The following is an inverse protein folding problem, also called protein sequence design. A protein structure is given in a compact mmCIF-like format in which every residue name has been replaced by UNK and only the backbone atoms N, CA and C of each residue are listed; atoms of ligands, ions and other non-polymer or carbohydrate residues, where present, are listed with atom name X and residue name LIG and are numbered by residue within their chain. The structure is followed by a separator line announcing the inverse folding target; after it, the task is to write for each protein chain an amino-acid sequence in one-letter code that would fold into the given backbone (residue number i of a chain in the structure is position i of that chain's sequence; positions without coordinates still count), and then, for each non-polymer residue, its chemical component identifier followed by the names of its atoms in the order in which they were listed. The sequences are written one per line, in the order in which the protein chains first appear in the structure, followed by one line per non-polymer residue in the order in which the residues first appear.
data_IF_561143179960
#
_entry.id   IF_561143179960
#
_cell.length_a   1.000
_cell.length_b   1.000
_cell.length_c   1.000
_cell.angle_alpha   90.00
_cell.angle_beta   90.00
_cell.angle_gamma   90.00
#
_symmetry.space_group_name_H-M   'P 1'
#
loop_
_entity.id
_entity.type
_entity.pdbx_description
1 polymer ?
#
# COMPACT_ATOMS: atom_id res chain seq x y z
N UNK A 1 10.12 -13.25 -13.81
CA UNK A 1 10.05 -12.11 -14.09
C UNK A 1 10.92 -11.40 -12.55
N UNK A 2 12.35 -10.81 -12.58
CA UNK A 2 12.38 -10.63 -11.60
C UNK A 2 11.78 -9.45 -11.19
N UNK A 3 11.30 -9.54 -9.86
CA UNK A 3 11.24 -7.64 -8.99
C UNK A 3 12.13 -6.93 -9.30
N UNK A 4 11.98 -5.52 -9.60
CA UNK A 4 12.98 -4.97 -9.42
C UNK A 4 13.40 -4.70 -8.09
N UNK A 5 14.50 -4.93 -8.05
CA UNK A 5 14.85 -4.11 -6.27
C UNK A 5 14.28 -2.65 -6.25
N UNK A 6 13.51 -2.32 -4.93
CA UNK A 6 12.74 -1.07 -4.25
C UNK A 6 14.23 -0.56 -4.48
N UNK A 7 14.50 0.45 -5.39
CA UNK A 7 15.33 1.90 -5.15
C UNK A 7 15.36 2.94 -4.64
N UNK A 8 16.29 3.42 -3.54
CA UNK A 8 15.97 4.30 -3.02
C UNK A 8 15.60 5.97 -3.76
N UNK A 9 14.40 6.40 -3.60
CA UNK A 9 14.12 7.46 -4.10
C UNK A 9 15.33 8.83 -4.41
N UNK A 10 15.14 9.35 -5.24
CA UNK A 10 16.33 9.99 -5.76
C UNK A 10 16.36 10.91 -4.58
N UNK A 11 15.08 11.95 -4.66
CA UNK A 11 14.25 12.52 -3.88
C UNK A 11 14.96 12.78 -2.47
N UNK A 12 14.95 11.09 -1.61
CA UNK A 12 15.74 11.18 -0.83
C UNK A 12 16.88 11.18 -0.51
N UNK A 13 17.57 10.76 -1.33
CA UNK A 13 19.14 10.71 -1.60
C UNK A 13 19.39 12.60 -1.63
N UNK A 14 18.64 13.32 -1.99
CA UNK A 14 18.83 14.82 -2.04
C UNK A 14 18.83 14.94 -0.81
N UNK A 15 17.57 15.11 -0.04
CA UNK A 15 16.80 15.79 1.13
C UNK A 15 17.73 15.09 1.80
N UNK A 16 18.80 14.20 2.21
CA UNK A 16 19.31 13.92 3.21
C UNK A 16 21.09 14.48 2.98
N UNK A 17 21.27 15.19 1.67
CA UNK A 17 22.55 15.79 1.32
C UNK A 17 21.74 17.52 2.40
N UNK A 18 20.47 17.35 2.47
CA UNK A 18 20.31 19.23 2.46
C UNK A 18 20.17 19.35 3.53
N UNK A 19 19.45 18.21 3.84
CA UNK A 19 19.02 18.47 5.60
C UNK A 19 19.93 18.66 6.55
N UNK A 20 21.46 18.41 6.58
CA UNK A 20 22.66 18.38 7.02
C UNK A 20 22.84 20.48 7.08
N UNK A 21 22.79 20.64 6.05
CA UNK A 21 23.73 22.16 5.16
C UNK A 21 22.58 23.08 5.29
N UNK A 22 20.83 23.06 6.14
CA UNK A 22 20.09 23.70 6.22
C UNK A 22 19.02 23.77 7.63
N UNK A 23 18.79 24.99 8.13
CA UNK A 23 18.25 25.07 9.03
C UNK A 23 16.59 25.18 9.02
N UNK A 24 16.25 24.19 7.78
CA UNK A 24 14.88 24.51 7.46
C UNK A 24 14.11 23.25 8.36
N UNK A 25 13.10 23.71 8.77
CA UNK A 25 12.12 22.38 9.31
C UNK A 25 11.67 21.84 8.97
N UNK A 26 10.91 22.41 7.34
CA UNK A 26 10.31 21.89 6.32
C UNK A 26 10.81 20.67 5.95
N UNK A 27 11.85 21.10 5.55
CA UNK A 27 13.01 19.95 4.68
C UNK A 27 13.35 18.91 5.55
N UNK A 28 13.49 19.17 7.37
CA UNK A 28 13.46 17.45 8.03
C UNK A 28 12.12 17.12 8.33
N UNK A 29 11.08 17.30 8.06
CA UNK A 29 9.85 16.73 8.31
C UNK A 29 9.81 16.27 6.99
N UNK A 30 9.61 16.52 5.53
CA UNK A 30 9.73 16.20 4.83
C UNK A 30 11.05 14.72 4.42
N UNK A 31 11.83 14.57 4.68
CA UNK A 31 13.46 13.56 4.97
C UNK A 31 12.46 13.05 5.89
N UNK A 32 11.93 13.29 7.18
CA UNK A 32 11.63 11.86 8.30
C UNK A 32 10.40 11.52 7.72
N UNK A 33 9.08 11.81 6.76
CA UNK A 33 8.08 11.25 6.15
C UNK A 33 8.63 10.51 4.94
N UNK A 34 9.59 10.76 3.99
CA UNK A 34 10.28 9.68 2.73
C UNK A 34 10.74 8.65 3.69
N UNK A 35 11.33 9.03 4.65
CA UNK A 35 12.35 7.69 5.27
C UNK A 35 11.46 6.81 5.99
N UNK A 36 9.81 7.49 6.56
CA UNK A 36 9.07 6.34 7.13
C UNK A 36 8.72 5.76 6.11
N UNK A 37 8.39 6.47 5.15
CA UNK A 37 7.76 5.43 3.70
C UNK A 37 8.67 4.46 2.95
N UNK A 38 9.54 4.99 3.03
CA UNK A 38 10.95 3.93 2.61
C UNK A 38 11.07 2.47 3.52
N UNK A 39 11.10 3.07 4.60
CA UNK A 39 11.28 2.05 5.97
C UNK A 39 10.30 0.99 5.63
N UNK A 40 8.35 1.28 5.65
CA UNK A 40 7.78 0.50 5.25
C UNK A 40 7.54 -0.46 4.04
N UNK A 41 8.50 0.37 2.83
CA UNK A 41 8.14 -0.39 1.96
C UNK A 41 9.13 -1.33 1.92
N UNK A 42 10.14 -1.35 2.39
CA UNK A 42 11.53 -1.95 2.65
C UNK A 42 10.98 -3.82 3.29
N UNK A 43 9.87 -3.11 4.65
CA UNK A 43 9.37 -4.20 5.53
C UNK A 43 8.52 -5.15 5.07
N UNK A 44 7.91 -4.09 4.05
CA UNK A 44 6.75 -5.30 2.84
C UNK A 44 7.36 -6.00 2.29
N UNK A 45 8.41 -5.72 1.70
CA UNK A 45 9.19 -6.34 0.33
C UNK A 45 10.10 -7.52 1.31
N UNK A 46 10.33 -7.30 2.13
CA UNK A 46 10.76 -8.78 3.24
C UNK A 46 9.80 -9.51 3.18
N UNK A 47 8.64 -9.28 3.61
CA UNK A 47 7.79 -10.14 3.50
C UNK A 47 7.23 -11.02 2.52
N UNK A 48 7.22 -10.02 1.19
CA UNK A 48 6.60 -10.42 -0.38
C UNK A 48 7.81 -11.50 -0.46
N UNK A 49 9.20 -10.88 -0.17
CA UNK A 49 10.55 -12.02 -0.21
C UNK A 49 10.16 -13.64 0.50
N UNK A 50 9.77 -13.54 1.24
CA UNK A 50 8.98 -14.70 1.71
C UNK A 50 8.31 -15.97 1.27
N UNK A 51 6.96 -15.43 -0.06
CA UNK A 51 6.75 -16.20 -0.98
C UNK A 51 7.18 -16.13 -2.54
N UNK A 52 6.18 -17.43 -3.03
CA UNK A 52 6.50 -17.83 -4.08
C UNK A 52 5.56 -16.45 -5.00
N UNK A 53 6.55 -15.64 -5.58
CA UNK A 53 5.54 -14.32 -6.29
C UNK A 53 6.37 -14.31 -7.93
N UNK A 54 5.85 -15.43 -8.83
CA UNK A 54 7.14 -15.91 -9.97
C UNK A 54 5.63 -15.27 -10.76
N UNK A 55 4.67 -15.08 -10.65
CA UNK A 55 3.32 -14.45 -11.27
C UNK A 55 2.86 -13.20 -10.77
N UNK A 56 3.54 -12.69 -9.81
CA UNK A 56 3.00 -11.20 -9.23
C UNK A 56 3.70 -10.42 -10.52
N UNK A 57 3.28 -9.32 -11.15
CA UNK A 57 3.78 -7.67 -11.72
C UNK A 57 3.68 -6.69 -10.40
N UNK A 58 4.83 -6.57 -9.78
CA UNK A 58 5.22 -5.54 -9.17
C UNK A 58 4.89 -3.86 -9.62
N UNK A 59 4.73 -3.01 -9.32
CA UNK A 59 4.80 -1.71 -9.45
C UNK A 59 4.66 -0.98 -8.44
N UNK A 60 5.90 0.02 -8.07
CA UNK A 60 6.23 0.29 -6.91
C UNK A 60 6.06 1.71 -6.56
N UNK A 61 5.69 2.38 -5.32
CA UNK A 61 6.09 3.78 -5.92
C UNK A 61 4.72 4.57 -7.07
N UNK A 62 4.02 4.45 -7.10
CA UNK A 62 2.94 4.79 -7.87
C UNK A 62 2.43 6.11 -7.42
N UNK A 63 2.31 6.96 -8.38
CA UNK A 63 1.94 9.15 -7.89
C UNK A 63 0.93 9.44 -8.93
N UNK A 64 -0.08 10.07 -8.73
CA UNK A 64 -1.23 10.23 -9.97
C UNK A 64 -0.49 11.83 -10.09
N UNK A 65 -1.29 12.94 -10.94
CA UNK A 65 -1.20 13.52 -10.85
C UNK A 65 -1.92 14.72 -9.97
N UNK A 66 -2.92 14.06 -9.50
CA UNK A 66 -3.63 14.39 -8.48
C UNK A 66 -3.15 14.13 -6.91
N UNK A 67 -1.50 13.87 -6.91
CA UNK A 67 -0.66 13.51 -5.67
C UNK A 67 -1.04 12.48 -4.82
N UNK A 68 -2.15 11.34 -5.51
CA UNK A 68 -2.63 10.23 -5.03
C UNK A 68 -0.69 9.30 -4.96
N UNK A 69 -0.69 8.64 -3.98
CA UNK A 69 0.52 8.23 -3.88
C UNK A 69 0.01 6.69 -3.20
N UNK A 70 0.58 5.61 -3.94
CA UNK A 70 0.12 3.96 -3.75
C UNK A 70 1.60 3.56 -3.86
N UNK A 71 1.90 2.80 -2.23
CA UNK A 71 3.18 2.29 -2.36
C UNK A 71 3.58 0.87 -3.30
N UNK A 72 2.56 0.22 -3.49
CA UNK A 72 2.24 -0.50 -3.87
C UNK A 72 1.46 -1.44 -4.88
N UNK A 73 1.07 -1.78 -6.18
CA UNK A 73 0.15 -2.29 -6.96
C UNK A 73 1.15 -3.61 -6.96
N UNK A 74 -0.32 -4.80 -6.98
CA UNK A 74 0.32 -6.48 -7.55
C UNK A 74 -0.68 -6.32 -8.39
N UNK A 75 -0.45 -6.34 -9.22
CA UNK A 75 -0.98 -7.28 -10.44
C UNK A 75 -0.52 -8.74 -10.89
N UNK A 76 -1.83 -9.55 -10.86
CA UNK A 76 -1.78 -11.26 -11.15
C UNK A 76 -2.64 -11.49 -11.74
N UNK A 77 -2.66 -12.89 -12.23
CA UNK A 77 -3.36 -13.34 -13.58
C UNK A 77 -5.09 -13.59 -13.10
N UNK A 78 -5.56 -13.19 -11.87
CA UNK A 78 -6.84 -13.06 -11.49
C UNK A 78 -7.18 -11.82 -10.46
N UNK A 79 -6.42 -10.95 -10.16
CA UNK A 79 -6.44 -9.77 -9.79
C UNK A 79 -5.66 -8.64 -9.38
N UNK A 80 -6.06 -7.30 -9.14
CA UNK A 80 -5.39 -6.46 -8.90
C UNK A 80 -5.15 -5.94 -7.22
N UNK A 81 -4.16 -5.85 -6.78
CA UNK A 81 -4.24 -5.20 -5.28
C UNK A 81 -3.06 -3.97 -5.40
N UNK A 82 -4.01 -3.35 -4.92
CA UNK A 82 -3.69 -1.65 -4.58
C UNK A 82 -3.30 -1.54 -2.81
N UNK A 83 -2.11 -1.33 -2.48
CA UNK A 83 -1.80 -1.18 -1.32
C UNK A 83 -0.82 0.29 -0.96
N UNK A 84 -1.49 0.68 0.07
CA UNK A 84 -1.11 1.86 1.08
C UNK A 84 -0.27 1.83 2.10
N UNK A 85 0.62 2.32 2.64
CA UNK A 85 1.57 1.00 4.09
C UNK A 85 1.59 2.91 4.73
N UNK A 86 0.71 2.20 5.98
CA UNK A 86 0.77 3.26 7.04
C UNK A 86 1.71 2.57 8.26
N UNK A 87 1.91 3.58 9.44
CA UNK A 87 2.39 3.11 10.27
C UNK A 87 1.74 4.28 11.54
N UNK A 88 0.26 4.16 11.88
CA UNK A 88 -0.72 4.95 12.83
C UNK A 88 -0.68 3.97 13.82
N UNK A 89 -0.79 4.91 14.78
CA UNK A 89 -0.81 3.99 16.63
C UNK A 89 -1.99 4.56 16.88
N UNK A 90 -2.44 3.62 18.16
CA UNK A 90 -4.16 4.12 18.86
C UNK A 90 -5.26 3.79 18.02
N UNK A 91 -6.28 4.36 18.59
CA UNK A 91 -7.48 4.15 18.64
C UNK A 91 -8.09 4.61 17.05
N UNK A 92 -8.63 4.17 16.14
CA UNK A 92 -9.35 4.81 14.96
C UNK A 92 -10.50 4.55 14.47
N UNK A 93 -10.98 5.03 13.76
CA UNK A 93 -12.37 4.88 13.65
C UNK A 93 -12.35 5.12 11.99
N UNK A 94 -13.37 4.38 11.06
CA UNK A 94 -13.82 4.96 9.73
C UNK A 94 -15.30 5.41 9.80
N UNK A 95 -14.94 6.78 9.25
CA UNK A 95 -16.23 7.79 8.87
C UNK A 95 -16.89 7.29 7.86
N UNK A 96 -18.24 7.90 7.39
CA UNK A 96 -18.76 7.39 6.36
C UNK A 96 -18.51 7.71 5.20
N UNK A 97 -17.59 9.03 4.95
CA UNK A 97 -16.75 9.00 3.48
C UNK A 97 -15.44 8.28 3.39
N UNK A 98 -15.09 6.99 4.23
CA UNK A 98 -13.97 6.67 3.93
C UNK A 98 -12.75 6.70 4.84
N UNK A 99 -13.05 7.90 5.28
CA UNK A 99 -11.93 8.53 6.22
C UNK A 99 -11.06 8.06 7.31
N UNK A 100 -9.87 7.66 7.81
CA UNK A 100 -9.85 7.27 8.41
C UNK A 100 -9.15 7.83 10.33
N UNK A 101 -9.93 7.76 11.17
CA UNK A 101 -9.77 9.16 11.94
C UNK A 101 -9.48 8.46 13.34
N UNK A 102 -8.24 9.35 14.18
CA UNK A 102 -7.88 8.71 15.40
C UNK A 102 -8.81 9.25 16.09
N UNK A 103 -9.34 8.55 17.20
CA UNK A 103 -10.26 8.91 17.78
C UNK A 103 -9.62 9.48 19.04
N UNK A 104 -8.10 9.64 19.49
CA UNK A 104 -7.72 10.40 20.56
C UNK A 104 -7.34 12.00 20.01
N UNK A 105 -6.54 11.88 18.84
CA UNK A 105 -5.70 13.16 18.26
C UNK A 105 -7.19 13.69 17.53
N UNK A 106 -7.97 13.14 16.86
CA UNK A 106 -8.76 13.87 15.96
C UNK A 106 -8.21 13.80 14.80
N UNK A 107 -6.86 13.48 13.79
CA UNK A 107 -6.00 13.53 13.18
C UNK A 107 -6.70 12.50 12.20
N UNK A 108 -6.97 12.95 10.86
CA UNK A 108 -7.88 12.62 9.57
C UNK A 108 -6.55 12.29 8.58
N UNK A 109 -7.17 10.85 8.43
CA UNK A 109 -6.25 10.36 7.16
C UNK A 109 -7.35 9.96 6.06
N UNK A 110 -6.77 10.17 4.39
CA UNK A 110 -7.56 10.02 3.30
C UNK A 110 -7.29 8.70 2.63
N UNK A 111 -6.37 7.10 3.49
CA UNK A 111 -5.67 6.73 2.71
C UNK A 111 -6.41 5.53 1.96
N UNK A 112 -7.88 5.63 2.53
CA UNK A 112 -9.03 4.57 2.32
C UNK A 112 -9.29 5.01 1.00
N UNK A 113 -9.87 6.27 1.27
CA UNK A 113 -10.53 7.22 0.16
C UNK A 113 -10.37 7.24 -0.88
N UNK A 114 -8.94 7.59 -1.17
CA UNK A 114 -7.54 7.61 -1.80
C UNK A 114 -7.01 6.59 -3.03
N UNK A 115 -6.89 5.17 -2.07
CA UNK A 115 -7.41 3.92 -2.72
C UNK A 115 -8.14 3.46 -3.61
N UNK A 116 -9.75 3.63 -2.90
CA UNK A 116 -10.62 3.54 -3.78
C UNK A 116 -11.16 4.31 -4.83
N UNK A 117 -10.37 5.87 -4.63
CA UNK A 117 -10.16 6.70 -5.92
C UNK A 117 -9.33 6.00 -7.21
N UNK A 118 -8.67 5.43 -6.93
CA UNK A 118 -7.50 4.40 -7.42
C UNK A 118 -8.02 3.55 -8.20
N UNK A 119 -8.85 2.30 -6.86
CA UNK A 119 -9.12 1.54 -7.89
C UNK A 119 -10.31 1.93 -8.75
N UNK A 120 -11.20 2.45 -8.84
CA UNK A 120 -12.10 3.05 -10.41
C UNK A 120 -11.34 3.80 -11.21
N UNK A 121 -10.42 4.38 -11.00
CA UNK A 121 -9.00 4.61 -12.19
C UNK A 121 -8.69 3.32 -12.85
N UNK A 122 -8.34 2.36 -12.08
CA UNK A 122 -8.03 1.09 -12.57
C UNK A 122 -8.75 0.54 -12.79
N UNK A 123 -10.17 0.48 -12.76
CA UNK A 123 -11.41 -0.26 -13.46
C UNK A 123 -11.37 0.16 -14.83
N UNK A 124 -11.39 1.48 -15.01
CA UNK A 124 -12.15 2.39 -16.45
C UNK A 124 -10.78 2.79 -17.39
N UNK A 125 -9.79 1.96 -16.74
CA UNK A 125 -8.17 1.70 -17.81
C UNK A 125 -8.11 0.41 -18.46
N UNK A 126 -8.78 -0.60 -17.57
CA UNK A 126 -8.75 -2.10 -18.06
C UNK A 126 -9.68 -1.97 -19.41
N UNK A 127 -8.75 -2.83 -20.15
CA UNK A 127 -10.05 -3.02 -21.63
C UNK A 127 -11.09 -4.11 -21.05
N UNK A 128 -11.95 -3.92 -21.92
CA UNK A 128 -13.55 -4.83 -21.57
C UNK A 128 -13.62 -5.86 -22.17
N UNK A 129 -12.14 -6.37 -22.54
CA UNK A 129 -12.16 -7.66 -23.26
C UNK A 129 -11.43 -8.52 -22.41
N UNK A 130 -10.58 -8.13 -21.25
CA UNK A 130 -9.98 -8.55 -20.22
C UNK A 130 -11.22 -9.00 -19.27
N UNK A 131 -11.72 -9.81 -18.70
CA UNK A 131 -13.11 -10.35 -17.80
C UNK A 131 -12.48 -9.58 -16.31
N UNK A 132 -12.97 -8.52 -16.17
CA UNK A 132 -12.71 -7.61 -15.27
C UNK A 132 -12.17 -7.82 -14.15
N UNK A 133 -10.75 -7.74 -13.86
CA UNK A 133 -10.00 -8.05 -13.37
C UNK A 133 -10.46 -7.63 -11.67
N UNK A 134 -11.18 -8.29 -10.74
CA UNK A 134 -11.14 -7.78 -9.46
C UNK A 134 -9.94 -6.75 -8.46
N UNK A 135 -10.25 -5.55 -8.13
CA UNK A 135 -9.26 -4.68 -8.00
C UNK A 135 -9.80 -4.62 -6.51
N UNK A 136 -8.79 -5.07 -5.45
CA UNK A 136 -8.73 -5.19 -3.85
C UNK A 136 -7.84 -4.07 -3.63
N UNK A 137 -8.49 -3.37 -2.52
CA UNK A 137 -7.59 -2.27 -2.05
C UNK A 137 -6.98 -2.54 -0.56
N UNK A 138 -6.05 -2.33 -0.15
CA UNK A 138 -5.60 -2.72 1.44
C UNK A 138 -4.77 -1.62 2.06
N UNK A 139 -5.01 -0.67 2.67
CA UNK A 139 -4.18 0.34 3.92
C UNK A 139 -4.11 -0.80 4.92
N UNK A 140 -2.87 -0.86 4.69
CA UNK A 140 -1.58 -1.31 5.66
C UNK A 140 -1.05 -0.98 6.96
N UNK A 141 -1.15 -1.42 8.13
CA UNK A 141 -0.84 -0.88 9.07
C UNK A 141 0.00 -1.61 10.00
N UNK A 142 1.19 -1.10 9.52
CA UNK A 142 2.57 -1.96 10.19
C UNK A 142 2.57 -2.00 12.30
N UNK A 143 1.77 -0.74 12.32
CA UNK A 143 2.14 -0.49 13.95
C UNK A 143 1.40 -0.93 14.28
N UNK A 144 1.94 -1.80 15.59
CA UNK A 144 1.21 -2.76 16.51
C UNK A 144 0.56 -2.64 17.53
N UNK A 145 0.39 -1.17 17.58
CA UNK A 145 -0.29 -0.38 18.75
C UNK A 145 -1.67 0.39 17.77
N UNK A 146 -1.55 -0.15 16.82
CA UNK A 146 -3.22 0.42 16.02
C UNK A 146 -3.98 -0.52 16.29
N UNK A 147 -5.16 0.20 16.26
CA UNK A 147 -6.85 -0.23 16.90
C UNK A 147 -7.50 0.42 16.06
N UNK A 148 -8.06 -0.85 15.31
CA UNK A 148 -9.60 -0.39 14.47
C UNK A 148 -10.84 -0.54 15.27
N UNK A 149 -11.86 0.40 15.30
CA UNK A 149 -12.78 0.56 16.08
C UNK A 149 -13.74 -0.90 16.07
N UNK A 150 -14.74 -1.04 17.10
CA UNK A 150 -15.34 -2.29 16.30
C UNK A 150 -16.37 -1.97 15.15
N UNK A 151 -17.04 -1.24 15.38
CA UNK A 151 -17.86 -0.41 14.71
C UNK A 151 -17.64 0.30 13.23
N UNK A 152 -16.42 0.23 12.92
CA UNK A 152 -15.29 0.29 11.40
C UNK A 152 -15.59 -0.78 10.67
N UNK A 153 -15.95 -0.84 9.55
CA UNK A 153 -15.71 -1.88 8.40
C UNK A 153 -14.24 -1.97 7.98
N UNK A 154 -13.74 -3.48 8.72
CA UNK A 154 -12.04 -3.86 8.47
C UNK A 154 -11.85 -4.41 6.58
N UNK A 155 -12.39 -4.52 5.95
CA UNK A 155 -13.00 -4.84 4.87
C UNK A 155 -11.36 -4.11 3.94
N UNK A 156 -11.14 -3.00 4.16
CA UNK A 156 -9.63 -2.74 3.34
C UNK A 156 -8.84 -1.97 4.18
N UNK A 157 -8.27 -2.35 5.66
CA UNK A 157 -7.64 -2.63 6.80
C UNK A 157 -6.90 -4.01 6.27
N UNK A 158 -5.54 -3.91 6.74
CA UNK A 158 -4.35 -5.10 7.09
C UNK A 158 -3.67 -4.79 7.82
N UNK A 159 -3.84 -5.98 9.19
CA UNK A 159 -2.77 -5.59 9.81
C UNK A 159 -1.89 -6.22 9.85
N UNK A 160 -0.62 -6.06 10.34
CA UNK A 160 0.84 -6.46 10.31
C UNK A 160 0.92 -8.24 10.44
N UNK A 161 0.07 -8.61 11.23
CA UNK A 161 0.30 -9.71 11.43
C UNK A 161 -0.71 -10.72 10.03
N UNK A 162 -1.52 -10.37 9.92
CA UNK A 162 -2.42 -10.36 8.38
C UNK A 162 -1.73 -10.39 7.06
N UNK A 163 -0.36 -9.52 7.24
CA UNK A 163 -0.03 -9.18 5.79
C UNK A 163 0.63 -10.60 5.02
N UNK A 164 1.49 -11.29 5.63
CA UNK A 164 2.32 -12.24 5.09
C UNK A 164 0.71 -13.77 4.81
N UNK A 165 -0.12 -13.93 5.58
CA UNK A 165 -0.99 -14.96 5.51
C UNK A 165 -1.90 -14.00 4.18
N UNK A 166 -2.01 -13.15 4.03
CA UNK A 166 -2.76 -12.49 2.64
C UNK A 166 -2.21 -12.65 1.64
N UNK A 167 -0.67 -12.33 1.32
CA UNK A 167 0.48 -12.44 0.73
C UNK A 167 0.46 -13.92 0.10
N UNK A 168 0.59 -14.95 0.72
CA UNK A 168 0.34 -16.41 1.01
C UNK A 168 -0.83 -16.84 -0.09
N UNK A 169 -2.07 -16.37 0.81
CA UNK A 169 -3.59 -16.86 -0.21
C UNK A 169 -3.48 -16.13 -1.70
N UNK A 170 -2.67 -14.76 -1.75
CA UNK A 170 -2.79 -14.38 -3.38
C UNK A 170 -1.68 -14.94 -4.34
N UNK A 171 -0.67 -15.83 -3.66
CA UNK A 171 0.00 -16.45 -4.50
C UNK A 171 -0.73 -17.80 -4.91
N UNK A 172 -0.65 -18.14 -3.69
CA UNK A 172 -1.91 -20.05 -4.01
C UNK A 172 -3.24 -19.90 -5.04
N UNK A 173 -3.86 -18.77 -5.37
CA UNK A 173 -5.09 -18.45 -5.78
C UNK A 173 -4.52 -18.18 -7.50
N UNK A 174 -3.27 -17.73 -7.27
CA UNK A 174 -3.08 -17.56 -8.81
C UNK A 174 -2.48 -18.41 -9.62
N UNK A 175 -2.02 -19.43 -9.09
CA UNK A 175 -1.41 -21.13 -9.56
C UNK A 175 -2.75 -21.95 -9.87
N UNK A 176 -4.21 -21.68 -9.26
CA UNK A 176 -5.04 -22.95 -9.02
C UNK A 176 -5.45 -22.58 -10.73
N UNK A 177 -5.73 -21.39 -11.11
CA UNK A 177 -6.40 -21.19 -12.83
C UNK A 177 -5.87 -22.13 -13.79
N UNK A 178 -4.30 -21.88 -13.43
CA UNK A 178 -3.53 -22.56 -14.51
C UNK A 178 -3.66 -24.04 -14.70
N UNK A 179 -3.80 -24.96 -13.51
CA UNK A 179 -4.27 -26.27 -13.98
C UNK A 179 -5.69 -26.40 -14.59
N UNK A 180 -6.46 -25.35 -15.03
CA UNK A 180 -8.09 -25.28 -15.59
C UNK A 180 -7.96 -24.72 -17.05
N UNK A 181 -6.75 -24.36 -17.22
CA UNK A 181 -6.55 -24.48 -19.07
C UNK A 181 -5.03 -25.18 -19.31
N UNK A 182 -4.73 -26.01 -18.87
CA UNK A 182 -4.07 -27.04 -19.64
C UNK A 182 -4.97 -28.72 -19.89
#
# INVERSE_FOLDING_TARGET
MHIKPLSKPHTLTALESLVHRTSNTHCAAQLHELNKRYQLEHAFMALLNQIDHTHFECIWQYQTHHNIYINLIIITDNAVHLFKFNDYSGLHHIDGDGMLINSTTYTTHADISELHCMKYSVINVMPETSTQLPVYTKCVMFNETFMLDIHSHPGDILLKDQILPYLERMSICSKKKKKQHH
#
